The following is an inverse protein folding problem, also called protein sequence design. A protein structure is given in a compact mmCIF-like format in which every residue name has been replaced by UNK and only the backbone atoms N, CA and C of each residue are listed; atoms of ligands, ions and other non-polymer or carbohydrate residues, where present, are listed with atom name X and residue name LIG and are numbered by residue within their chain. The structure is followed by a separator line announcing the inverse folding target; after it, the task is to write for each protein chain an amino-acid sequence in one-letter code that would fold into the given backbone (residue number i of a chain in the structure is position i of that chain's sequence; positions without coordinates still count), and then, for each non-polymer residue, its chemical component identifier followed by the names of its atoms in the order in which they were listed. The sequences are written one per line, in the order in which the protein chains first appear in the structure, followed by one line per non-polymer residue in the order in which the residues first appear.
data_IF_903462353935
#
_entry.id   IF_903462353935
#
_cell.length_a   1.000
_cell.length_b   1.000
_cell.length_c   1.000
_cell.angle_alpha   90.00
_cell.angle_beta   90.00
_cell.angle_gamma   90.00
#
_symmetry.space_group_name_H-M   'P 1'
#
loop_
_entity.id
_entity.type
_entity.pdbx_description
1 polymer ?
#
# COMPACT_ATOMS: atom_id res chain seq x y z
N UNK A 1 2.78 -24.16 5.90
CA UNK A 1 3.72 -23.99 4.85
C UNK A 1 4.07 -22.34 5.30
N UNK A 2 4.97 -22.41 6.11
CA UNK A 2 5.63 -20.77 6.08
C UNK A 2 6.49 -20.40 4.93
N UNK A 3 5.53 -19.29 4.02
CA UNK A 3 6.23 -18.44 3.01
C UNK A 3 7.22 -17.28 3.79
N UNK A 4 7.87 -17.03 3.84
CA UNK A 4 8.92 -15.84 3.87
C UNK A 4 8.75 -14.92 2.55
N UNK A 5 7.77 -13.92 2.53
CA UNK A 5 7.97 -12.80 2.25
C UNK A 5 8.94 -12.19 2.19
N UNK A 6 10.42 -12.41 1.95
CA UNK A 6 10.99 -11.18 1.77
C UNK A 6 10.86 -9.91 1.38
N UNK A 7 10.46 -8.98 1.72
CA UNK A 7 9.73 -7.46 1.75
C UNK A 7 11.16 -6.91 0.53
N UNK A 8 11.37 -7.03 -0.58
CA UNK A 8 12.63 -6.08 -0.99
C UNK A 8 12.28 -4.83 -1.01
N UNK A 9 13.01 -3.91 -0.10
CA UNK A 9 13.22 -2.28 0.53
C UNK A 9 13.77 -2.44 -0.21
N UNK A 10 13.19 -1.63 -1.47
CA UNK A 10 13.82 -0.32 -2.48
C UNK A 10 13.60 0.34 -2.62
N UNK A 11 14.36 1.43 -1.69
CA UNK A 11 13.57 3.09 -1.37
C UNK A 11 14.60 3.40 -2.43
N UNK A 12 13.96 3.55 -3.28
CA UNK A 12 14.33 4.67 -4.97
C UNK A 12 12.69 5.28 -5.11
N UNK A 13 13.15 6.28 -5.23
CA UNK A 13 11.94 7.74 -5.56
C UNK A 13 10.99 7.71 -4.70
N UNK A 14 11.16 7.74 -3.83
CA UNK A 14 9.72 8.31 -2.33
C UNK A 14 8.49 7.68 -3.07
N UNK A 15 8.42 5.89 -3.35
CA UNK A 15 7.80 4.75 -3.61
C UNK A 15 7.66 3.83 -2.89
N UNK A 16 6.30 3.17 -2.57
CA UNK A 16 6.16 2.31 -1.38
C UNK A 16 5.39 1.67 -2.55
N UNK A 17 5.72 -0.17 -2.69
CA UNK A 17 5.02 -1.06 -3.70
C UNK A 17 4.23 -2.43 -2.74
N UNK A 18 3.32 -2.56 -3.09
CA UNK A 18 2.91 -4.02 -2.71
C UNK A 18 2.44 -4.91 -3.79
N UNK A 19 3.12 -6.30 -3.93
CA UNK A 19 2.77 -7.22 -5.04
C UNK A 19 1.24 -7.69 -4.33
N UNK A 20 0.52 -7.80 -5.52
CA UNK A 20 -1.09 -9.19 -5.11
C UNK A 20 -0.79 -10.21 -6.49
N UNK A 21 -1.72 -11.33 -6.02
CA UNK A 21 -1.37 -12.50 -6.79
C UNK A 21 -2.67 -12.48 -7.69
N UNK A 22 -3.11 -12.94 -8.74
CA UNK A 22 -3.75 -13.46 -9.81
C UNK A 22 -5.22 -14.38 -9.12
N UNK A 23 -5.56 -13.54 -8.36
CA UNK A 23 -7.15 -12.97 -8.00
C UNK A 23 -7.46 -11.82 -8.24
N UNK A 24 -8.69 -11.79 -8.63
CA UNK A 24 -9.59 -10.58 -9.42
C UNK A 24 -10.34 -9.62 -7.94
N UNK A 25 -10.27 -10.19 -7.17
CA UNK A 25 -11.07 -9.13 -6.05
C UNK A 25 -10.23 -9.14 -4.33
N UNK A 26 -10.15 -7.83 -4.64
CA UNK A 26 -9.14 -7.39 -3.06
C UNK A 26 -9.55 -6.20 -2.93
N UNK A 27 -9.96 -5.83 -1.67
CA UNK A 27 -9.78 -5.08 -0.68
C UNK A 27 -8.67 -4.48 -0.17
N UNK A 28 -8.62 -3.48 0.11
CA UNK A 28 -7.12 -2.74 0.73
C UNK A 28 -7.83 -1.56 1.20
N UNK A 29 -6.98 -1.40 2.54
CA UNK A 29 -7.52 -0.98 4.21
C UNK A 29 -6.20 0.08 4.43
N UNK A 30 -6.22 1.14 5.23
CA UNK A 30 -5.31 1.91 5.74
C UNK A 30 -5.98 1.69 7.35
N UNK A 31 -5.76 1.62 7.64
CA UNK A 31 -6.05 2.12 9.33
C UNK A 31 -7.19 1.60 9.84
N UNK A 32 -7.97 0.53 8.87
CA UNK A 32 -9.38 -0.04 8.30
C UNK A 32 -10.13 0.98 8.28
N UNK A 33 -9.92 1.99 7.14
CA UNK A 33 -10.28 2.73 6.35
C UNK A 33 -10.17 2.14 4.67
N UNK A 34 -10.74 1.92 3.91
CA UNK A 34 -10.98 1.19 2.48
C UNK A 34 -9.77 2.40 1.38
N UNK A 35 -8.85 1.74 1.12
CA UNK A 35 -8.62 2.91 0.00
C UNK A 35 -8.64 2.31 -1.58
N UNK A 36 -8.30 1.19 -1.63
CA UNK A 36 -8.50 0.61 -2.97
C UNK A 36 -8.97 -0.64 -2.93
N UNK A 37 -10.61 -0.51 -3.69
CA UNK A 37 -10.80 -1.99 -4.78
C UNK A 37 -10.89 -2.45 -5.66
N UNK A 38 -10.63 -3.67 -5.97
CA UNK A 38 -10.08 -4.38 -7.31
C UNK A 38 -11.67 -5.41 -7.22
N UNK A 39 -12.10 -5.48 -8.16
CA UNK A 39 -13.03 -5.97 -8.53
C UNK A 39 -13.03 -6.25 -10.62
N UNK A 40 -12.82 -7.53 -11.00
CA UNK A 40 -13.28 -7.43 -12.27
C UNK A 40 -12.08 -6.92 -13.65
N UNK A 41 -11.00 -6.85 -12.59
CA UNK A 41 -9.76 -6.10 -13.10
C UNK A 41 -9.88 -4.16 -13.75
N UNK A 42 -11.10 -3.74 -12.87
CA UNK A 42 -11.49 -2.58 -12.83
C UNK A 42 -10.64 -2.45 -11.00
N UNK A 43 -10.59 -1.41 -10.91
CA UNK A 43 -10.04 -0.17 -9.36
C UNK A 43 -10.76 0.55 -9.14
N UNK A 44 -11.06 1.22 -7.93
CA UNK A 44 -11.73 2.31 -7.41
C UNK A 44 -10.86 2.37 -6.62
N UNK A 45 -10.10 4.24 -6.14
CA UNK A 45 -9.14 4.34 -5.13
C UNK A 45 -9.30 6.24 -5.89
N UNK A 46 -8.02 6.94 -4.81
CA UNK A 46 -7.83 8.49 -5.22
C UNK A 46 -6.79 7.97 -6.78
N UNK A 47 -6.83 8.19 -7.31
CA UNK A 47 -6.09 7.92 -8.38
C UNK A 47 -4.99 9.02 -8.75
N UNK A 48 -4.77 10.36 -8.12
CA UNK A 48 -3.76 10.88 -7.54
C UNK A 48 -2.60 10.22 -6.82
N UNK A 49 -3.18 9.71 -5.76
CA UNK A 49 -2.51 9.68 -4.61
C UNK A 49 -2.37 8.06 -4.92
N UNK A 50 -2.98 7.25 -5.13
CA UNK A 50 -2.92 5.56 -5.55
C UNK A 50 -3.26 4.87 -6.82
N UNK A 51 -1.92 4.17 -7.25
CA UNK A 51 -1.94 3.52 -8.32
C UNK A 51 -1.84 2.03 -8.28
N UNK A 52 -2.54 1.51 -9.11
CA UNK A 52 -2.85 0.42 -9.28
C UNK A 52 -2.53 -0.38 -10.84
N UNK A 53 -0.93 -0.57 -11.17
CA UNK A 53 -1.04 -0.95 -12.51
C UNK A 53 -1.20 -2.40 -12.97
N UNK A 54 -1.40 -3.02 -13.95
CA UNK A 54 -1.58 -4.10 -14.15
C UNK A 54 -1.17 -5.39 -14.08
N UNK A 55 0.25 -5.05 -13.36
CA UNK A 55 1.06 -6.21 -12.75
C UNK A 55 0.66 -6.42 -11.81
N UNK A 56 -0.21 -6.26 -10.12
CA UNK A 56 -1.16 -6.35 -9.35
C UNK A 56 -0.21 -5.36 -8.55
N UNK A 57 0.65 -4.27 -8.78
CA UNK A 57 1.38 -3.58 -7.59
C UNK A 57 0.34 -2.67 -7.09
N UNK A 58 0.19 -2.51 -6.00
CA UNK A 58 -0.49 -1.51 -5.11
C UNK A 58 0.76 -0.10 -4.96
N UNK A 59 0.75 1.15 -6.00
CA UNK A 59 1.52 2.05 -5.15
C UNK A 59 1.08 2.79 -4.52
N UNK A 60 1.95 3.85 -3.64
CA UNK A 60 1.20 5.14 -3.21
C UNK A 60 2.67 6.32 -3.49
N UNK A 61 2.10 7.20 -3.91
CA UNK A 61 2.95 8.62 -4.77
C UNK A 61 2.84 9.18 -3.37
N UNK A 62 4.04 9.78 -3.54
CA UNK A 62 4.61 11.39 -2.66
C UNK A 62 4.43 10.84 -1.35
N UNK A 63 5.09 9.54 -0.84
CA UNK A 63 5.07 9.02 0.49
C UNK A 63 5.61 10.39 1.66
N UNK A 64 4.87 10.50 2.68
CA UNK A 64 4.68 11.16 3.89
C UNK A 64 4.79 10.35 5.20
N UNK A 65 5.29 10.73 6.09
CA UNK A 65 5.16 10.21 7.39
C UNK A 65 3.81 10.15 7.98
N UNK A 66 2.24 10.67 7.28
CA UNK A 66 1.70 10.42 7.70
C UNK A 66 1.13 8.98 7.05
N UNK A 67 1.86 8.81 6.13
CA UNK A 67 1.29 7.51 5.14
C UNK A 67 1.90 6.30 6.23
N UNK A 68 2.47 6.18 7.38
CA UNK A 68 2.72 4.98 8.34
C UNK A 68 1.40 4.38 8.71
N UNK A 69 1.28 3.37 9.18
CA UNK A 69 0.10 2.57 9.47
C UNK A 69 0.01 1.51 9.42
N UNK A 70 -1.21 0.76 9.41
CA UNK A 70 -1.19 -0.75 9.00
C UNK A 70 -1.97 -0.89 7.55
N UNK A 71 -1.37 -1.58 6.82
CA UNK A 71 -2.19 -1.49 5.25
C UNK A 71 -2.65 -3.18 5.79
N UNK A 72 -3.75 -3.47 5.51
CA UNK A 72 -4.57 -4.99 5.19
C UNK A 72 -4.91 -5.12 3.91
N UNK A 73 -4.31 -6.09 3.38
CA UNK A 73 -5.29 -6.81 2.16
C UNK A 73 -6.23 -7.89 2.27
N UNK A 74 -7.12 -7.80 1.71
CA UNK A 74 -7.82 -8.66 2.23
C UNK A 74 -8.67 -9.36 0.94
N UNK A 75 -8.01 -10.39 0.41
CA UNK A 75 -8.72 -11.84 -0.69
C UNK A 75 -9.64 -12.20 -0.82
N UNK A 76 -10.81 -12.01 -2.04
CA UNK A 76 -11.94 -13.22 -1.92
C UNK A 76 -12.10 -13.78 -3.04
N UNK A 77 -12.73 -14.76 -3.12
CA UNK A 77 -12.88 -16.25 -3.77
C UNK A 77 -14.31 -15.02 -5.14
N UNK A 78 -14.41 -16.53 -5.89
CA UNK A 78 -15.07 -16.08 -7.22
C UNK A 78 -16.47 -15.67 -6.48
N UNK A 79 -17.05 -16.20 -5.20
CA UNK A 79 -18.30 -16.06 -5.02
C UNK A 79 -18.50 -15.02 -3.76
N UNK A 80 -17.05 -13.87 -4.14
CA UNK A 80 -17.36 -12.86 -3.26
C UNK A 80 -16.75 -13.24 -1.54
N UNK A 81 -16.53 -14.28 -0.98
CA UNK A 81 -16.07 -14.85 0.25
C UNK A 81 -14.89 -14.62 0.76
N UNK A 82 -14.53 -14.02 1.73
CA UNK A 82 -13.01 -13.76 2.15
C UNK A 82 -12.47 -15.03 1.76
N UNK A 83 -11.31 -14.96 1.42
CA UNK A 83 -10.36 -16.11 1.06
C UNK A 83 -8.94 -16.56 1.45
N UNK A 84 -8.42 -14.49 2.19
CA UNK A 84 -7.49 -14.33 2.74
C UNK A 84 -7.08 -12.70 3.37
N UNK A 85 -6.46 -12.53 4.19
CA UNK A 85 -6.18 -11.30 4.59
C UNK A 85 -4.64 -11.38 5.05
N UNK A 86 -4.03 -10.51 4.70
CA UNK A 86 -2.28 -10.16 5.00
C UNK A 86 -2.49 -8.40 5.74
N UNK A 87 -1.68 -8.18 7.03
CA UNK A 87 -1.02 -6.87 7.18
C UNK A 87 -0.12 -6.78 7.05
N UNK A 88 0.52 -5.19 6.74
CA UNK A 88 1.65 -5.19 6.59
C UNK A 88 1.63 -3.42 7.65
N UNK A 89 2.54 -3.85 8.34
CA UNK A 89 2.42 -2.13 9.22
C UNK A 89 4.11 -1.54 8.13
N UNK A 90 3.79 -0.30 7.98
CA UNK A 90 4.06 0.74 7.09
C UNK A 90 4.78 1.93 8.36
N UNK A 91 6.00 1.67 7.96
CA UNK A 91 7.33 2.93 9.16
C UNK A 91 7.61 3.64 8.33
N UNK A 92 7.36 5.26 7.92
CA UNK A 92 7.60 6.04 7.35
C UNK A 92 8.82 7.27 8.36
N UNK A 93 10.35 7.12 7.85
CA UNK A 93 10.91 7.96 8.79
C UNK A 93 11.02 8.90 7.52
N UNK A 94 11.41 10.23 8.16
CA UNK A 94 12.09 11.34 7.52
C UNK A 94 13.04 12.11 8.31
N UNK A 95 13.70 12.75 8.05
CA UNK A 95 14.72 13.73 8.15
C UNK A 95 14.17 15.34 8.24
N UNK A 96 13.65 15.91 9.87
CA UNK A 96 13.11 17.16 9.69
C UNK A 96 13.83 18.21 10.15
N UNK A 97 14.51 18.91 8.96
CA UNK A 97 15.77 19.83 8.94
C UNK A 97 15.01 20.55 9.94
N UNK A 98 15.53 21.31 11.03
CA UNK A 98 14.96 22.72 11.36
C UNK A 98 15.55 23.86 10.60
N UNK A 99 14.26 24.53 10.26
CA UNK A 99 14.64 25.73 9.57
C UNK A 99 15.48 26.30 10.49
N UNK A 100 16.79 26.34 10.42
CA UNK A 100 18.16 27.21 11.15
C UNK A 100 17.04 29.09 11.33
N UNK A 101 17.50 29.21 12.64
CA UNK A 101 17.32 30.61 13.10
C UNK A 101 18.38 31.39 12.12
N UNK A 102 18.18 32.00 11.38
CA UNK A 102 19.01 32.88 10.89
C UNK A 102 19.50 33.68 12.04
N UNK A 103 20.46 33.31 12.57
CA UNK A 103 20.94 34.55 13.82
C UNK A 103 21.98 34.77 12.91
N UNK A 104 22.23 36.45 12.20
CA UNK A 104 22.85 37.46 12.61
C UNK A 104 22.37 38.90 11.74
#
# INVERSE_FOLDING_TARGET
MKFPLVGLIKVYQNLFQIQMKRVHLYDLSKNSSKILTVRNNTFSSNKHRYLFPSNGTFRINNLSRSDSGNYTLQTFDSDGRSSGERTLQLFIQGKCFPVGKLSH
#
